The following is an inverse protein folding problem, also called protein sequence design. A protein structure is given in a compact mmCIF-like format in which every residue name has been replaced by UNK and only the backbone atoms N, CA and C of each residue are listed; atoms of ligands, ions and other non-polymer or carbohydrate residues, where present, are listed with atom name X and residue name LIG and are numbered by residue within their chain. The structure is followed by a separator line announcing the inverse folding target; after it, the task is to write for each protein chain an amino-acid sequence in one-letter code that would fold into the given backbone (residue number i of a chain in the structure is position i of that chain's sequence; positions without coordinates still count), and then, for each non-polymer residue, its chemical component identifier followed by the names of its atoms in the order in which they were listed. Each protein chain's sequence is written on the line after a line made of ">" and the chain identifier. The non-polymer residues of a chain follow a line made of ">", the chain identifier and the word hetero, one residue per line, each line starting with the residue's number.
data_IF_894433067713
#
_entry.id   IF_894433067713
#
_cell.length_a   1.000
_cell.length_b   1.000
_cell.length_c   1.000
_cell.angle_alpha   90.00
_cell.angle_beta   90.00
_cell.angle_gamma   90.00
#
_symmetry.space_group_name_H-M   'P 1'
#
loop_
_entity.id
_entity.type
_entity.pdbx_description
1 polymer ?
#
# COMPACT_ATOMS: atom_id res chain seq x y z
N UNK A 1 -5.29 9.28 26.82
CA UNK A 1 -4.04 9.14 25.60
C UNK A 1 -3.41 9.90 26.72
N UNK A 2 -2.26 9.87 26.83
CA UNK A 2 -1.27 10.81 26.80
C UNK A 2 0.00 11.44 26.24
N UNK A 3 -0.16 12.42 25.77
CA UNK A 3 0.86 12.43 24.18
C UNK A 3 1.74 13.68 24.69
N UNK A 4 2.78 13.16 25.08
CA UNK A 4 3.89 14.62 25.48
C UNK A 4 4.95 14.06 24.91
N UNK A 5 5.10 13.62 23.80
CA UNK A 5 6.29 13.02 23.35
C UNK A 5 6.64 13.22 21.90
N UNK A 6 7.86 13.30 21.42
CA UNK A 6 8.24 14.17 20.40
C UNK A 6 7.94 13.34 19.18
N UNK A 7 6.41 13.44 18.14
CA UNK A 7 6.16 13.27 16.96
C UNK A 7 6.66 13.17 15.48
N UNK A 8 7.14 12.57 14.89
CA UNK A 8 7.11 13.20 13.41
C UNK A 8 6.02 13.45 12.71
N UNK A 9 5.55 14.61 12.33
CA UNK A 9 4.13 15.43 11.72
C UNK A 9 4.09 15.36 10.46
N UNK A 10 2.99 15.06 9.24
CA UNK A 10 3.03 15.13 8.16
C UNK A 10 3.44 15.90 7.29
N UNK A 11 2.92 17.71 7.98
CA UNK A 11 3.47 18.99 7.72
C UNK A 11 3.42 20.09 8.74
N UNK A 12 4.46 20.31 8.96
CA UNK A 12 4.88 21.97 10.52
C UNK A 12 3.93 22.23 10.49
N UNK A 13 2.89 22.62 8.93
CA UNK A 13 2.22 24.22 9.03
C UNK A 13 0.22 24.01 8.83
N UNK A 14 0.27 22.91 8.02
CA UNK A 14 -0.97 22.06 7.95
C UNK A 14 -1.80 20.95 8.71
N UNK A 15 -0.71 20.29 8.65
CA UNK A 15 -0.74 19.07 9.76
C UNK A 15 -0.12 19.19 10.98
N UNK A 16 -0.16 19.82 11.91
CA UNK A 16 1.02 20.01 12.86
C UNK A 16 -0.03 18.78 14.27
N UNK A 17 -0.47 17.80 13.56
CA UNK A 17 -0.77 17.00 14.25
C UNK A 17 -0.31 15.25 13.78
N UNK A 18 -0.18 14.54 14.18
CA UNK A 18 0.04 13.35 13.81
C UNK A 18 -0.94 12.19 13.48
N UNK A 19 -0.72 11.85 12.34
CA UNK A 19 -1.18 9.94 11.43
C UNK A 19 -0.53 9.30 11.87
N UNK A 20 -0.94 8.01 12.24
CA UNK A 20 -0.28 6.73 12.42
C UNK A 20 0.12 6.05 11.05
N UNK A 21 -0.54 6.20 10.07
CA UNK A 21 -0.24 5.24 8.79
C UNK A 21 0.46 6.31 8.29
N UNK A 22 0.71 7.76 8.34
CA UNK A 22 1.99 8.75 7.84
C UNK A 22 3.27 8.24 8.41
N UNK A 23 2.86 7.90 9.87
CA UNK A 23 4.19 8.27 10.94
C UNK A 23 5.02 6.55 10.35
N UNK A 24 4.37 5.46 9.84
CA UNK A 24 4.66 4.17 9.22
C UNK A 24 6.01 4.69 7.86
N UNK A 25 5.53 5.22 7.09
CA UNK A 25 5.62 6.08 5.65
C UNK A 25 6.83 7.03 6.00
N UNK A 26 6.81 7.82 7.14
CA UNK A 26 8.35 9.03 7.99
C UNK A 26 9.55 7.94 8.17
N UNK A 27 9.42 6.61 8.66
CA UNK A 27 10.28 6.29 9.76
C UNK A 27 10.75 5.42 8.27
N UNK A 28 10.84 5.49 7.06
CA UNK A 28 11.54 4.30 5.83
C UNK A 28 12.59 5.67 5.81
N UNK A 29 12.59 7.29 5.69
CA UNK A 29 13.28 7.89 5.14
C UNK A 29 14.18 8.57 6.22
N UNK A 30 13.97 8.34 7.38
CA UNK A 30 14.26 8.89 8.64
C UNK A 30 15.42 7.65 9.22
N UNK A 31 15.20 6.40 8.51
CA UNK A 31 16.45 5.64 9.17
C UNK A 31 17.22 5.50 8.18
N UNK A 32 17.40 6.47 7.02
CA UNK A 32 18.28 6.34 6.21
C UNK A 32 19.23 7.59 6.81
N UNK A 33 18.83 8.39 7.72
CA UNK A 33 19.93 9.28 8.77
C UNK A 33 19.61 8.73 9.90
N UNK A 34 18.95 8.29 10.78
CA UNK A 34 18.97 8.22 11.84
C UNK A 34 17.47 6.91 12.18
N UNK A 35 18.37 5.46 12.21
CA UNK A 35 17.37 4.29 12.44
C UNK A 35 17.22 4.10 14.13
N UNK A 36 17.52 4.65 14.80
CA UNK A 36 17.23 4.64 16.55
C UNK A 36 15.88 5.70 16.54
N UNK A 37 16.19 6.70 15.72
CA UNK A 37 14.63 7.65 15.95
C UNK A 37 13.76 7.04 15.13
N UNK A 38 13.96 6.44 13.92
CA UNK A 38 12.59 6.21 13.23
C UNK A 38 12.21 4.78 13.48
N UNK A 39 13.06 3.81 14.71
CA UNK A 39 12.32 2.70 15.70
C UNK A 39 11.34 3.27 16.61
N UNK A 40 12.43 4.88 17.53
CA UNK A 40 11.29 4.86 18.30
C UNK A 40 10.19 5.42 17.98
N UNK A 41 9.89 6.13 16.40
CA UNK A 41 8.56 6.97 15.89
C UNK A 41 7.43 5.73 16.16
N UNK A 42 8.04 4.49 15.66
CA UNK A 42 6.82 3.45 15.26
C UNK A 42 6.77 2.54 16.82
N UNK A 43 7.58 2.47 17.80
CA UNK A 43 7.50 2.37 19.20
C UNK A 43 6.41 3.19 19.57
N UNK A 44 6.59 4.69 19.73
CA UNK A 44 5.75 5.21 20.26
C UNK A 44 4.15 5.03 20.79
N UNK A 45 3.87 5.11 19.08
CA UNK A 45 2.16 4.86 18.92
C UNK A 45 1.51 3.28 19.22
N UNK A 46 2.64 2.67 19.24
CA UNK A 46 1.92 1.24 19.48
C UNK A 46 2.23 0.81 21.50
N UNK A 47 2.89 2.08 22.02
CA UNK A 47 2.38 2.11 23.52
C UNK A 47 1.60 2.26 24.32
N UNK A 48 1.24 1.79 25.14
CA UNK A 48 0.45 1.49 26.58
C UNK A 48 -0.68 2.73 26.33
N UNK A 49 -0.17 4.15 26.30
CA UNK A 49 -0.83 4.95 26.39
C UNK A 49 -1.12 5.89 25.35
N UNK A 50 -1.07 5.15 24.33
CA UNK A 50 -1.84 5.79 22.91
C UNK A 50 -2.41 4.57 22.61
N UNK A 51 -1.75 3.40 22.40
CA UNK A 51 -2.69 2.49 21.91
C UNK A 51 -3.69 1.80 23.02
N UNK A 52 -5.21 1.92 22.35
CA UNK A 52 -6.40 1.45 22.90
C UNK A 52 -5.98 0.35 23.55
N UNK A 53 -6.58 -0.07 24.80
CA UNK A 53 -6.86 -1.22 25.88
C UNK A 53 -7.14 -2.24 24.71
N UNK A 54 -7.53 -2.37 23.78
CA UNK A 54 -8.45 -3.58 22.68
C UNK A 54 -7.36 -3.64 21.37
N UNK A 55 -6.26 -3.29 22.09
CA UNK A 55 -5.71 -3.45 20.32
C UNK A 55 -5.42 -2.41 19.18
N UNK A 56 -7.02 -1.27 19.44
CA UNK A 56 -6.75 -0.35 18.31
C UNK A 56 -5.77 0.75 17.99
N UNK A 57 -4.93 1.01 17.17
CA UNK A 57 -3.66 2.04 16.75
C UNK A 57 -4.33 3.18 16.77
N UNK A 58 -4.12 4.69 17.55
CA UNK A 58 -5.00 5.94 17.51
C UNK A 58 -5.18 6.32 15.55
N UNK A 59 -5.97 6.26 14.79
CA UNK A 59 -5.25 7.42 13.90
C UNK A 59 -4.82 8.69 14.24
N UNK A 60 -5.70 9.57 14.19
CA UNK A 60 -5.12 11.06 13.91
C UNK A 60 -5.86 12.05 15.63
N UNK A 61 -4.87 13.11 15.81
CA UNK A 61 -5.53 13.96 17.19
C UNK A 61 -6.79 13.84 17.35
N UNK A 62 -7.70 13.81 16.68
CA UNK A 62 -9.24 15.06 16.32
C UNK A 62 -10.08 13.91 16.35
N UNK A 63 -9.22 12.41 15.63
CA UNK A 63 -10.39 11.13 15.26
C UNK A 63 -9.84 9.73 16.20
N UNK A 64 -9.56 9.68 16.87
CA UNK A 64 -8.77 8.47 17.27
C UNK A 64 -9.23 7.15 17.06
N UNK A 65 -10.50 7.25 17.06
CA UNK A 65 -11.07 6.34 16.71
C UNK A 65 -11.19 5.61 15.10
N UNK A 66 -10.87 6.72 14.29
CA UNK A 66 -10.73 6.26 12.86
C UNK A 66 -9.62 4.89 12.57
N UNK A 67 -10.03 4.71 11.58
CA UNK A 67 -8.95 3.38 11.10
C UNK A 67 -8.37 3.82 9.86
N UNK A 68 -7.17 3.18 9.87
CA UNK A 68 -5.83 3.85 9.11
C UNK A 68 -5.03 2.12 8.35
N UNK A 69 -4.65 2.40 7.37
CA UNK A 69 -4.30 0.92 6.85
C UNK A 69 -2.82 0.55 7.89
N UNK A 70 -2.65 -0.71 7.83
CA UNK A 70 -2.06 -1.25 8.81
C UNK A 70 -0.89 -1.91 8.12
N UNK A 71 -0.29 -0.28 7.72
CA UNK A 71 1.12 -0.10 7.24
C UNK A 71 2.70 -0.30 8.24
N UNK A 72 2.58 -0.45 9.43
CA UNK A 72 3.07 -0.21 10.55
C UNK A 72 4.19 -1.49 10.82
N UNK A 73 3.40 -2.57 10.17
CA UNK A 73 4.47 -4.08 10.63
C UNK A 73 5.76 -3.61 9.22
N UNK A 74 5.11 -3.42 7.57
CA UNK A 74 6.13 -3.32 7.04
C UNK A 74 6.84 -2.01 6.93
N UNK A 75 6.43 -0.71 7.76
CA UNK A 75 7.80 0.09 8.24
C UNK A 75 8.42 -0.66 9.01
N UNK A 76 8.32 -1.36 9.87
CA UNK A 76 8.97 -1.89 11.05
C UNK A 76 10.23 -2.64 10.55
N UNK A 77 9.85 -3.20 9.48
CA UNK A 77 10.38 -4.11 8.66
C UNK A 77 11.25 -3.82 7.77
N UNK A 78 10.72 -2.82 7.19
CA UNK A 78 11.96 -1.90 6.67
C UNK A 78 13.01 -0.81 7.37
N UNK A 79 12.22 -0.44 8.32
CA UNK A 79 13.34 0.54 9.11
C UNK A 79 14.16 -0.70 10.15
N UNK A 80 14.21 -1.70 9.94
CA UNK A 80 14.71 -2.98 10.22
C UNK A 80 15.89 -3.18 9.27
N UNK A 81 15.03 -3.55 8.19
CA UNK A 81 16.36 -4.05 7.00
C UNK A 81 17.28 -2.96 6.34
N UNK A 82 17.05 -1.62 6.61
CA UNK A 82 17.49 -0.59 6.26
C UNK A 82 19.25 -0.32 7.12
N UNK A 83 18.47 -0.63 8.29
CA UNK A 83 19.54 -0.96 9.54
C UNK A 83 20.51 -1.65 9.32
N UNK A 84 20.17 -3.51 9.25
CA UNK A 84 20.87 -4.04 8.78
C UNK A 84 21.60 -4.23 8.11
N UNK A 85 21.16 -3.34 6.45
CA UNK A 85 22.15 -2.95 5.67
C UNK A 85 23.12 -1.86 6.08
N UNK A 86 23.43 -0.95 7.09
CA UNK A 86 23.94 -0.06 6.88
C UNK A 86 24.71 -0.51 8.17
N UNK A 87 24.16 -1.48 9.10
CA UNK A 87 24.90 -1.81 10.42
C UNK A 87 25.53 -3.08 10.76
N UNK A 88 25.45 -4.16 9.46
CA UNK A 88 25.53 -5.47 9.19
C UNK A 88 24.98 -6.27 9.90
N UNK A 89 24.31 -5.97 11.02
CA UNK A 89 23.38 -6.28 12.38
C UNK A 89 22.00 -5.41 11.97
N UNK A 90 20.59 -6.28 12.04
CA UNK A 90 19.39 -5.24 12.47
C UNK A 90 19.03 -6.06 14.00
N UNK A 91 18.28 -4.68 14.36
CA UNK A 91 17.82 -4.96 15.87
C UNK A 91 16.40 -5.64 15.49
N UNK A 92 16.88 -6.96 16.83
CA UNK A 92 15.89 -8.26 17.10
C UNK A 92 14.92 -7.70 18.04
N UNK A 93 15.47 -6.86 18.96
CA UNK A 93 14.66 -6.34 20.21
C UNK A 93 13.58 -5.27 19.70
N UNK A 94 13.79 -4.46 18.62
CA UNK A 94 13.36 -3.97 18.31
C UNK A 94 11.58 -4.64 17.63
N UNK A 95 12.25 -5.53 16.97
CA UNK A 95 11.22 -6.28 15.96
C UNK A 95 10.45 -7.04 16.90
N UNK A 96 10.97 -7.82 18.20
CA UNK A 96 9.51 -8.23 19.13
C UNK A 96 9.40 -7.37 19.74
N UNK A 97 9.77 -6.15 20.19
CA UNK A 97 8.49 -4.89 20.50
C UNK A 97 7.12 -4.55 19.69
N UNK A 98 7.92 -4.51 18.69
CA UNK A 98 6.65 -4.09 17.49
C UNK A 98 5.68 -4.88 17.33
N UNK A 99 6.59 -6.10 17.36
CA UNK A 99 5.41 -7.39 17.04
C UNK A 99 4.96 -8.15 17.97
N UNK A 100 4.89 -7.80 19.29
CA UNK A 100 4.16 -7.94 20.00
C UNK A 100 3.21 -7.29 20.18
N UNK A 101 3.28 -6.18 20.14
CA UNK A 101 2.10 -5.20 20.07
C UNK A 101 1.13 -4.89 18.75
N UNK A 102 1.63 -5.25 17.53
CA UNK A 102 1.20 -5.58 15.99
C UNK A 102 0.27 -6.73 16.34
N UNK A 103 0.35 -7.72 16.95
CA UNK A 103 -0.34 -9.31 17.52
C UNK A 103 -1.55 -8.58 18.35
N UNK A 104 -1.36 -7.82 18.93
CA UNK A 104 -3.00 -7.09 19.57
C UNK A 104 -3.42 -6.18 18.54
N UNK A 105 -2.58 -5.68 17.15
CA UNK A 105 -3.73 -4.97 16.90
C UNK A 105 -4.12 -5.52 15.34
N UNK A 106 -3.49 -6.38 15.00
CA UNK A 106 -4.16 -7.67 13.90
C UNK A 106 -5.32 -8.29 14.88
N UNK A 107 -5.26 -8.87 15.88
CA UNK A 107 -6.25 -9.29 16.23
C UNK A 107 -7.73 -8.18 16.42
N UNK A 108 -7.34 -7.54 16.55
CA UNK A 108 -8.58 -6.23 16.70
C UNK A 108 -9.26 -6.19 15.43
N UNK A 109 -8.40 -6.19 13.98
CA UNK A 109 -8.61 -5.68 13.01
C UNK A 109 -9.29 -7.29 12.69
N UNK A 110 -8.85 -8.56 12.83
CA UNK A 110 -9.74 -9.54 12.72
C UNK A 110 -11.13 -9.68 13.44
N UNK A 111 -11.40 -9.22 14.47
CA UNK A 111 -12.56 -9.08 15.17
C UNK A 111 -13.39 -8.01 15.00
N UNK A 112 -13.09 -6.74 14.54
CA UNK A 112 -13.70 -5.80 14.36
C UNK A 112 -13.84 -5.24 13.08
N UNK A 113 -13.51 -5.54 12.37
CA UNK A 113 -13.01 -5.36 10.77
C UNK A 113 -13.70 -6.43 9.75
N UNK A 114 -13.63 -7.63 10.55
CA UNK A 114 -14.32 -8.85 9.56
C UNK A 114 -15.61 -8.88 10.24
N UNK A 115 -16.66 -8.12 9.50
CA UNK A 115 -18.09 -8.42 10.21
C UNK A 115 -18.53 -9.38 10.25
N UNK A 116 -18.69 -10.15 9.21
CA UNK A 116 -19.16 -11.47 8.83
C UNK A 116 -18.13 -12.78 9.10
N UNK A 117 -17.06 -12.38 9.63
CA UNK A 117 -16.24 -13.61 10.23
C UNK A 117 -15.36 -14.54 8.36
N UNK A 118 -15.79 -13.34 6.87
CA UNK A 118 -15.42 -14.38 5.98
C UNK A 118 -14.01 -13.80 5.44
N UNK A 119 -13.27 -13.29 6.17
CA UNK A 119 -11.72 -12.85 5.76
C UNK A 119 -11.88 -11.63 4.81
N UNK A 120 -12.93 -10.78 4.63
CA UNK A 120 -13.20 -9.73 3.70
C UNK A 120 -13.45 -8.22 4.87
N UNK A 121 -12.21 -7.86 4.85
CA UNK A 121 -12.23 -6.59 5.62
C UNK A 121 -12.62 -5.23 5.51
N UNK A 122 -13.28 -4.27 5.89
CA UNK A 122 -14.03 -3.41 6.14
C UNK A 122 -13.69 -2.36 6.85
N UNK A 123 -12.95 -0.63 6.48
CA UNK A 123 -12.76 -0.23 7.71
C UNK A 123 -12.45 1.72 7.34
N UNK A 124 -13.77 1.77 6.28
CA UNK A 124 -14.09 3.44 6.09
C UNK A 124 -13.38 3.90 4.98
N UNK A 125 -12.78 4.75 4.76
CA UNK A 125 -12.11 5.47 4.06
C UNK A 125 -10.42 4.93 3.99
N UNK A 126 -9.75 4.32 4.81
CA UNK A 126 -8.52 3.61 5.38
C UNK A 126 -7.60 4.89 4.38
N UNK A 127 -7.47 5.95 4.27
CA UNK A 127 -6.40 7.34 4.20
C UNK A 127 -6.81 7.46 2.73
N UNK A 128 -7.73 6.64 2.04
CA UNK A 128 -8.17 7.13 0.59
C UNK A 128 -9.36 8.07 0.68
N UNK A 129 -9.33 9.07 1.31
CA UNK A 129 -10.52 9.76 1.65
C UNK A 129 -11.63 10.20 0.50
N UNK A 130 -11.96 10.43 -0.77
CA UNK A 130 -12.14 10.42 -2.01
C UNK A 130 -12.53 9.47 -3.12
N UNK A 131 -11.35 8.36 -2.55
CA UNK A 131 -11.17 7.41 -3.93
C UNK A 131 -12.31 7.13 -4.26
N UNK A 132 -13.84 6.87 -3.67
CA UNK A 132 -15.03 6.13 -3.91
C UNK A 132 -16.08 7.27 -4.80
N UNK A 133 -16.98 6.43 -4.73
CA UNK A 133 -18.58 7.23 -4.66
C UNK A 133 -19.11 7.48 -3.40
N UNK A 134 -18.89 7.11 -2.46
CA UNK A 134 -19.51 7.19 -1.07
C UNK A 134 -18.51 7.61 -0.22
N UNK A 135 -18.88 8.26 0.89
CA UNK A 135 -18.14 8.63 2.05
C UNK A 135 -18.40 6.99 2.89
N UNK A 136 -17.24 6.23 2.38
CA UNK A 136 -16.90 4.91 3.34
C UNK A 136 -16.64 4.54 4.67
N UNK A 137 -17.10 6.14 5.51
CA UNK A 137 -17.14 6.37 7.16
C UNK A 137 -18.57 6.37 7.28
N UNK A 138 -19.51 6.45 6.20
CA UNK A 138 -20.71 6.65 7.03
C UNK A 138 -21.95 5.54 6.34
N UNK A 139 -23.16 5.40 7.16
CA UNK A 139 -24.39 4.65 6.63
C UNK A 139 -24.18 4.21 4.67
N UNK A 140 -24.34 3.69 4.03
CA UNK A 140 -24.98 3.77 3.18
C UNK A 140 -26.41 3.68 2.56
N UNK A 141 -26.49 4.51 1.63
CA UNK A 141 -27.58 4.86 1.12
C UNK A 141 -28.40 3.11 0.57
N UNK A 142 -30.23 3.34 0.97
CA UNK A 142 -30.19 2.20 0.99
C UNK A 142 -29.94 1.07 2.12
N UNK A 143 -29.22 1.14 3.05
CA UNK A 143 -28.74 0.43 3.87
C UNK A 143 -27.55 -0.81 2.81
N UNK A 144 -27.36 -2.09 3.47
CA UNK A 144 -26.32 -2.56 3.33
C UNK A 144 -24.78 -2.27 3.79
N UNK A 145 -23.64 -3.18 3.01
CA UNK A 145 -22.47 -2.93 3.16
C UNK A 145 -21.74 -2.80 2.27
N UNK A 146 -20.16 -1.93 2.26
CA UNK A 146 -19.47 -2.39 1.49
C UNK A 146 -18.05 -3.63 1.45
N UNK A 147 -18.02 -4.25 0.68
CA UNK A 147 -16.88 -5.09 0.79
C UNK A 147 -15.76 -4.93 0.06
N UNK A 148 -14.51 -4.17 0.98
CA UNK A 148 -13.29 -3.19 0.65
C UNK A 148 -12.17 -3.90 -0.29
N UNK A 149 -11.86 -3.91 -1.28
CA UNK A 149 -10.79 -4.60 -1.82
C UNK A 149 -9.67 -4.28 -1.13
N UNK A 150 -9.42 -3.00 -0.95
CA UNK A 150 -8.40 -2.31 -0.22
C UNK A 150 -8.18 -2.64 0.98
N UNK A 151 -9.44 -2.56 1.55
CA UNK A 151 -9.14 -3.03 2.89
C UNK A 151 -8.89 -4.32 3.41
N UNK A 152 -9.30 -5.43 2.66
CA UNK A 152 -8.78 -7.02 2.29
C UNK A 152 -7.66 -7.09 1.52
N UNK A 153 -7.07 -6.18 1.31
CA UNK A 153 -5.58 -6.29 0.74
C UNK A 153 -4.45 -5.70 1.63
N UNK A 154 -5.01 -4.84 2.34
CA UNK A 154 -3.94 -4.20 3.25
C UNK A 154 -4.06 -5.20 4.68
N UNK A 155 -4.87 -6.07 5.26
CA UNK A 155 -4.96 -6.97 6.28
C UNK A 155 -4.15 -8.41 5.55
N UNK A 156 -4.42 -9.11 4.10
CA UNK A 156 -3.44 -9.43 3.32
C UNK A 156 -1.65 -9.16 3.53
N UNK A 157 -1.68 -8.02 3.57
CA UNK A 157 0.04 -7.42 3.17
C UNK A 157 0.11 -7.34 4.64
N UNK A 158 -0.41 -7.33 5.83
CA UNK A 158 -0.06 -7.08 7.11
C UNK A 158 0.05 -8.68 8.23
N UNK A 159 -0.74 -9.38 7.18
CA UNK A 159 -0.46 -11.10 7.27
C UNK A 159 1.04 -11.38 6.66
N UNK A 160 1.43 -11.04 5.66
CA UNK A 160 3.06 -11.28 4.97
C UNK A 160 3.89 -10.69 5.59
N UNK A 161 3.90 -9.05 6.56
CA UNK A 161 4.64 -8.41 7.14
C UNK A 161 4.71 -9.13 8.10
N UNK A 162 3.88 -9.57 8.77
CA UNK A 162 3.69 -9.88 10.52
C UNK A 162 4.36 -11.50 9.81
N UNK A 163 4.39 -12.21 9.20
CA UNK A 163 4.73 -13.67 8.69
C UNK A 163 6.31 -13.33 8.82
N UNK A 164 6.90 -12.56 7.79
CA UNK A 164 8.32 -12.00 7.68
C UNK A 164 9.01 -11.88 9.16
N UNK A 165 8.50 -10.88 9.74
CA UNK A 165 8.84 -10.96 10.86
C UNK A 165 9.10 -11.82 12.28
N UNK A 166 7.74 -12.72 12.14
CA UNK A 166 7.89 -14.01 12.80
C UNK A 166 9.16 -15.00 12.47
N UNK A 167 9.21 -14.86 11.27
CA UNK A 167 10.37 -15.94 10.20
C UNK A 167 12.00 -15.66 10.98
N UNK A 168 11.47 -13.87 10.84
CA UNK A 168 13.25 -13.66 11.28
C UNK A 168 13.43 -13.57 12.51
N UNK A 169 12.37 -13.36 13.19
CA UNK A 169 12.77 -13.97 14.66
C UNK A 169 12.99 -15.12 15.31
N UNK A 170 11.95 -16.31 14.63
CA UNK A 170 12.43 -17.70 14.44
C UNK A 170 13.61 -17.91 14.26
N UNK A 171 14.43 -17.33 13.84
CA UNK A 171 15.87 -17.41 13.74
C UNK A 171 16.54 -18.08 14.87
N UNK A 172 16.20 -17.28 16.02
CA UNK A 172 16.84 -17.51 17.63
C UNK A 172 16.05 -17.63 18.90
N UNK A 173 14.50 -17.70 18.65
CA UNK A 173 13.76 -18.27 18.92
C UNK A 173 12.67 -18.83 18.34
N UNK A 174 13.05 -20.29 18.45
CA UNK A 174 12.04 -21.30 17.25
C UNK A 174 10.46 -21.20 17.98
N UNK A 175 9.92 -20.82 18.86
CA UNK A 175 8.73 -20.51 19.36
C UNK A 175 8.02 -19.95 18.73
N UNK A 176 8.45 -18.37 17.88
CA UNK A 176 8.19 -17.64 16.76
C UNK A 176 7.50 -18.40 15.50
N UNK A 177 7.80 -19.37 15.32
CA UNK A 177 7.18 -20.53 13.97
C UNK A 177 5.99 -20.98 14.28
N UNK A 178 5.37 -21.04 15.41
CA UNK A 178 3.84 -21.06 15.87
C UNK A 178 3.24 -19.95 15.36
N UNK A 179 3.78 -18.85 15.44
CA UNK A 179 2.44 -17.29 15.11
C UNK A 179 2.97 -17.08 13.90
N UNK A 180 4.24 -17.65 12.94
CA UNK A 180 4.55 -17.50 11.81
C UNK A 180 3.48 -18.61 10.88
N UNK A 181 3.15 -19.72 11.33
CA UNK A 181 2.03 -20.27 10.75
C UNK A 181 0.69 -20.07 11.02
N UNK A 182 0.47 -19.17 11.93
CA UNK A 182 -1.16 -18.55 12.13
C UNK A 182 -1.47 -17.32 11.04
N UNK A 183 -0.16 -17.02 10.76
CA UNK A 183 -0.10 -15.28 9.48
C UNK A 183 -0.63 -15.99 8.43
N UNK A 184 0.91 -16.94 8.41
CA UNK A 184 0.19 -17.72 7.13
C UNK A 184 -1.20 -18.30 6.73
N UNK A 185 -1.32 -19.08 7.70
CA UNK A 185 -2.23 -19.25 7.57
C UNK A 185 -3.82 -18.28 7.24
N UNK A 186 -4.13 -17.26 7.77
CA UNK A 186 -5.18 -15.84 7.69
C UNK A 186 -4.54 -15.68 6.38
N UNK A 187 -3.26 -15.28 5.84
CA UNK A 187 -2.93 -15.00 4.53
C UNK A 187 -3.99 -15.49 3.50
N UNK A 188 -4.12 -16.83 3.43
CA UNK A 188 -4.47 -17.94 2.49
C UNK A 188 -5.65 -17.70 2.49
N UNK A 189 -6.67 -17.39 3.87
CA UNK A 189 -7.97 -17.29 4.00
C UNK A 189 -8.39 -16.19 3.14
N UNK A 190 -7.55 -14.75 3.54
CA UNK A 190 -7.62 -13.85 2.82
C UNK A 190 -7.53 -13.73 1.38
N UNK A 191 -6.33 -14.15 0.74
CA UNK A 191 -5.74 -14.50 -0.38
C UNK A 191 -7.47 -15.17 -1.40
N UNK A 192 -7.69 -16.22 -0.78
CA UNK A 192 -8.77 -17.06 -1.66
C UNK A 192 -10.31 -16.42 -0.95
N UNK A 193 -10.34 -15.58 -0.37
CA UNK A 193 -11.66 -14.32 -0.43
C UNK A 193 -11.88 -13.69 -1.23
N UNK A 194 -10.71 -12.59 -1.44
CA UNK A 194 -10.61 -11.81 -2.51
C UNK A 194 -10.37 -12.29 -3.67
N UNK A 195 -10.29 -13.80 -4.11
CA UNK A 195 -10.36 -14.40 -5.53
C UNK A 195 -11.88 -15.32 -5.90
N UNK A 196 -12.36 -15.02 -4.68
CA UNK A 196 -13.90 -16.20 -4.75
C UNK A 196 -15.07 -14.92 -4.56
N UNK A 197 -15.30 -14.35 -3.53
CA UNK A 197 -16.06 -13.21 -3.08
C UNK A 197 -16.57 -12.46 -4.51
N UNK A 198 -16.56 -12.16 -5.62
CA UNK A 198 -16.82 -11.00 -6.57
C UNK A 198 -15.87 -9.93 -6.90
N UNK A 199 -14.70 -9.85 -5.41
CA UNK A 199 -13.49 -8.66 -5.37
C UNK A 199 -12.50 -8.62 -6.72
N UNK A 200 -12.88 -9.70 -7.74
CA UNK A 200 -12.35 -10.05 -9.08
C UNK A 200 -12.79 -9.94 -9.95
N UNK A 201 -12.83 -9.17 -11.41
CA UNK A 201 -13.72 -9.19 -12.03
C UNK A 201 -12.88 -9.45 -13.37
N UNK A 202 -13.91 -10.92 -13.50
CA UNK A 202 -13.16 -11.60 -14.75
C UNK A 202 -13.27 -11.23 -16.19
N UNK A 203 -14.08 -10.21 -16.65
CA UNK A 203 -13.98 -9.55 -17.94
C UNK A 203 -13.04 -8.72 -17.76
N UNK A 204 -12.44 -7.76 -16.69
CA UNK A 204 -11.73 -6.49 -17.12
C UNK A 204 -10.25 -7.01 -16.71
N UNK A 205 -10.64 -8.16 -15.47
CA UNK A 205 -9.23 -8.40 -14.84
C UNK A 205 -8.35 -7.23 -13.86
N UNK A 206 -9.37 -7.53 -13.13
CA UNK A 206 -9.02 -5.93 -12.65
C UNK A 206 -10.19 -6.38 -10.93
N UNK A 207 -9.36 -5.59 -9.69
CA UNK A 207 -10.04 -5.73 -8.44
C UNK A 207 -10.93 -4.58 -8.23
N UNK A 208 -11.73 -4.56 -7.74
CA UNK A 208 -12.89 -3.75 -7.48
C UNK A 208 -14.12 -4.02 -5.85
N UNK A 209 -14.18 -3.01 -5.17
CA UNK A 209 -15.06 -2.99 -4.15
C UNK A 209 -16.78 -3.51 -4.57
N UNK A 210 -17.34 -4.06 -3.40
CA UNK A 210 -18.70 -4.76 -4.16
C UNK A 210 -19.71 -4.44 -3.08
N UNK A 211 -20.74 -3.63 -3.47
CA UNK A 211 -21.93 -3.44 -3.10
C UNK A 211 -23.02 -4.03 -2.78
N UNK A 212 -23.34 -4.56 -1.40
CA UNK A 212 -24.10 -5.59 -1.19
C UNK A 212 -25.59 -4.77 -0.58
N UNK A 213 -26.51 -5.29 -1.13
CA UNK A 213 -27.73 -4.15 -1.28
C UNK A 213 -29.06 -5.32 -0.55
N UNK A 214 -29.43 -4.90 0.60
CA UNK A 214 -30.41 -5.88 1.35
C UNK A 214 -31.30 -6.26 0.17
N UNK A 215 -31.81 -7.88 -0.21
CA UNK A 215 -32.78 -8.64 -0.68
C UNK A 215 -32.96 -7.78 -2.29
N UNK A 216 -31.44 -7.63 -2.95
CA UNK A 216 -31.40 -7.04 -4.32
C UNK A 216 -29.90 -7.93 -4.66
N UNK A 217 -29.48 -7.88 -5.70
CA UNK A 217 -28.40 -8.21 -6.46
C UNK A 217 -27.16 -7.19 -6.07
N UNK A 218 -25.63 -8.34 -5.88
CA UNK A 218 -24.40 -7.07 -5.61
C UNK A 218 -24.58 -6.21 -6.89
N UNK A 219 -23.56 -5.24 -6.41
CA UNK A 219 -22.79 -4.68 -7.28
C UNK A 219 -21.78 -4.38 -7.58
N UNK A 220 -20.68 -4.99 -8.39
CA UNK A 220 -19.37 -4.73 -8.32
C UNK A 220 -19.21 -2.78 -8.68
N UNK A 221 -18.76 -2.38 -7.73
CA UNK A 221 -18.48 -0.72 -8.11
C UNK A 221 -17.19 -0.15 -9.20
N UNK A 222 -17.34 -0.48 -10.35
CA UNK A 222 -16.18 -0.71 -11.64
C UNK A 222 -15.13 0.60 -11.69
N UNK A 223 -14.98 1.17 -10.68
CA UNK A 223 -13.87 2.58 -10.63
C UNK A 223 -12.62 2.03 -10.34
N UNK A 224 -12.04 2.21 -11.75
CA UNK A 224 -10.30 1.76 -11.48
C UNK A 224 -9.59 2.91 -10.99
N UNK A 225 -9.70 2.46 -9.88
CA UNK A 225 -8.47 3.21 -9.03
C UNK A 225 -7.64 2.37 -8.11
N UNK A 226 -6.69 3.36 -7.73
CA UNK A 226 -5.79 2.69 -6.33
C UNK A 226 -6.02 1.49 -5.81
N UNK A 227 -7.65 1.41 -5.60
CA UNK A 227 -8.20 0.46 -4.37
C UNK A 227 -8.58 -1.22 -5.49
N UNK A 228 -7.98 -1.40 -6.60
CA UNK A 228 -7.54 -2.56 -7.21
C UNK A 228 -6.33 -2.31 -7.95
N UNK A 229 -5.34 -2.03 -7.37
CA UNK A 229 -4.32 -2.12 -6.90
C UNK A 229 -3.51 -2.57 -5.85
N UNK A 230 -4.18 -2.09 -4.94
CA UNK A 230 -3.41 -2.40 -3.01
C UNK A 230 -3.51 -3.91 -3.39
N UNK A 231 -4.04 -4.58 -4.00
CA UNK A 231 -4.13 -6.44 -3.95
C UNK A 231 -2.60 -6.77 -4.22
N UNK A 232 -1.75 -6.16 -5.00
CA UNK A 232 -0.25 -5.98 -5.49
C UNK A 232 0.32 -6.30 -4.29
N UNK A 233 0.24 -5.10 -3.36
CA UNK A 233 1.52 -4.88 -1.72
C UNK A 233 1.32 -6.40 -1.26
N UNK A 234 -0.09 -7.59 -1.04
CA UNK A 234 0.46 -8.26 -0.65
C UNK A 234 1.21 -9.42 -1.34
N UNK A 235 2.54 -9.38 -1.28
CA UNK A 235 3.26 -10.35 -1.97
C UNK A 235 4.93 -10.09 -1.28
N UNK A 236 5.03 -11.95 -0.68
CA UNK A 236 6.39 -12.21 -0.24
C UNK A 236 6.45 -13.10 -0.88
N UNK A 237 7.93 -13.30 -0.96
CA UNK A 237 8.88 -14.23 -1.46
C UNK A 237 9.83 -15.19 -0.49
N UNK A 238 9.61 -16.28 -0.38
CA UNK A 238 10.61 -17.08 0.58
C UNK A 238 10.96 -18.17 0.30
N UNK A 239 12.86 -18.06 0.49
CA UNK A 239 13.73 -19.20 -0.87
C UNK A 239 13.62 -20.46 0.09
N UNK A 240 13.52 -21.54 -0.97
CA UNK A 240 13.33 -23.09 0.08
C UNK A 240 13.99 -23.43 0.67
N UNK A 241 15.63 -23.34 0.97
CA UNK A 241 16.53 -23.16 2.07
C UNK A 241 15.77 -22.55 3.02
N UNK A 242 15.72 -21.28 2.92
CA UNK A 242 15.15 -20.78 4.08
C UNK A 242 14.07 -21.26 4.80
N UNK A 243 13.32 -21.78 4.13
CA UNK A 243 11.98 -22.39 4.43
C UNK A 243 12.38 -23.55 4.77
N UNK A 244 13.00 -24.33 4.69
CA UNK A 244 13.49 -26.02 5.13
C UNK A 244 14.33 -25.52 6.38
N UNK A 245 14.80 -24.35 6.72
CA UNK A 245 15.10 -24.45 8.18
C UNK A 245 14.52 -23.81 9.33
N UNK A 246 13.19 -23.25 9.06
CA UNK A 246 12.43 -23.50 10.06
C UNK A 246 10.62 -25.24 10.06
N UNK A 247 11.78 -25.55 10.61
CA UNK A 247 10.84 -27.31 10.22
C UNK A 247 9.73 -27.33 11.03
N UNK A 248 9.09 -26.19 11.75
CA UNK A 248 8.06 -26.22 12.71
C UNK A 248 7.10 -25.84 11.20
N UNK A 249 7.26 -24.54 10.96
CA UNK A 249 6.47 -24.05 10.25
C UNK A 249 6.22 -24.56 8.91
N UNK A 250 7.56 -25.21 8.38
CA UNK A 250 7.47 -26.05 6.73
C UNK A 250 6.74 -27.23 6.84
N UNK A 251 6.35 -27.82 7.89
CA UNK A 251 6.11 -29.03 8.28
C UNK A 251 4.04 -28.66 7.85
N UNK A 252 3.94 -27.42 9.22
CA UNK A 252 2.63 -27.00 8.80
C UNK A 252 2.26 -26.38 7.60
N UNK A 253 3.16 -25.63 6.77
CA UNK A 253 2.75 -25.31 5.68
C UNK A 253 2.28 -26.90 4.43
N UNK A 254 3.29 -27.62 4.54
CA UNK A 254 3.26 -28.73 3.82
C UNK A 254 1.91 -29.25 3.80
N UNK A 255 1.75 -29.66 5.53
CA UNK A 255 0.65 -30.31 6.26
C UNK A 255 -0.74 -29.78 5.20
N UNK A 256 -0.89 -28.24 5.32
CA UNK A 256 -1.90 -27.53 4.88
C UNK A 256 -2.39 -27.83 3.65
N UNK A 257 -1.24 -26.97 2.63
CA UNK A 257 -1.15 -27.30 1.52
C UNK A 257 -2.37 -28.64 0.94
N UNK A 258 -1.07 -29.89 1.17
CA UNK A 258 -1.86 -31.22 1.07
C UNK A 258 -3.12 -31.62 1.65
N UNK A 259 -4.02 -30.63 2.92
CA UNK A 259 -4.32 -31.43 3.84
C UNK A 259 -6.34 -30.36 3.42
N UNK A 260 -5.99 -29.03 2.75
CA UNK A 260 -6.63 -28.02 2.62
C UNK A 260 -6.40 -27.38 1.00
N UNK A 261 -6.66 -28.05 0.02
CA UNK A 261 -6.95 -27.93 -1.54
C UNK A 261 -7.50 -26.80 -1.55
N UNK A 262 -9.10 -26.74 -0.73
CA UNK A 262 -10.54 -25.84 -1.05
C UNK A 262 -10.08 -24.59 -0.60
N UNK A 263 -8.69 -23.90 0.18
CA UNK A 263 -8.61 -22.98 0.47
C UNK A 263 -7.09 -22.57 -0.33
N UNK A 264 -6.37 -23.69 -0.91
CA UNK A 264 -4.97 -23.29 -1.80
C UNK A 264 -5.60 -23.20 -3.33
N UNK A 265 -6.33 -23.88 -3.60
CA UNK A 265 -6.77 -23.77 -4.76
C UNK A 265 -7.16 -21.67 -4.96
N UNK A 266 -6.39 -21.18 -6.31
CA UNK A 266 -6.64 -19.85 -6.21
C UNK A 266 -5.88 -18.67 -5.60
N UNK A 267 -4.68 -19.44 -4.93
CA UNK A 267 -4.12 -18.64 -4.34
C UNK A 267 -2.76 -18.42 -5.01
N UNK A 268 -1.93 -17.60 -5.27
CA UNK A 268 -0.68 -17.25 -6.01
C UNK A 268 0.69 -18.72 -5.81
N UNK A 269 0.34 -19.91 -6.06
CA UNK A 269 1.59 -20.71 -6.48
C UNK A 269 2.24 -21.39 -5.13
N UNK A 270 1.64 -22.46 -4.40
CA UNK A 270 2.48 -22.95 -3.15
C UNK A 270 3.70 -24.08 -3.18
N UNK A 271 3.01 -24.14 -4.89
CA UNK A 271 4.12 -25.55 -5.00
C UNK A 271 5.49 -25.24 -5.83
N UNK A 272 4.45 -24.51 -7.12
CA UNK A 272 5.42 -24.26 -8.33
C UNK A 272 6.95 -23.96 -7.86
N UNK A 273 7.69 -24.19 -7.84
CA UNK A 273 9.09 -23.77 -7.66
C UNK A 273 9.79 -22.37 -8.69
N UNK A 274 9.48 -21.50 -8.36
CA UNK A 274 10.35 -20.39 -9.11
C UNK A 274 11.92 -20.37 -8.98
N UNK A 275 12.71 -19.43 -9.65
CA UNK A 275 13.75 -19.25 -10.09
C UNK A 275 14.49 -19.88 -7.99
N UNK A 276 15.38 -21.04 -8.45
CA UNK A 276 15.64 -21.39 -7.16
C UNK A 276 15.04 -21.60 -6.14
N UNK A 277 14.02 -22.76 -6.52
CA UNK A 277 12.92 -23.22 -6.14
C UNK A 277 12.13 -22.52 -4.63
N UNK A 278 11.90 -20.98 -4.62
CA UNK A 278 11.43 -20.04 -3.73
C UNK A 278 9.97 -20.51 -4.05
N UNK A 279 9.09 -19.82 -3.03
CA UNK A 279 7.72 -20.01 -2.91
C UNK A 279 7.47 -18.35 -2.71
N UNK A 280 6.33 -18.66 -3.85
CA UNK A 280 5.50 -16.97 -3.62
C UNK A 280 4.07 -16.77 -2.95
N UNK A 281 3.92 -16.29 -1.86
CA UNK A 281 2.95 -15.88 -1.12
C UNK A 281 1.97 -14.36 -2.09
N UNK A 282 1.69 -14.01 -2.66
CA UNK A 282 0.67 -13.27 -3.14
C UNK A 282 -0.93 -13.65 -3.67
N UNK A 283 -1.78 -12.30 -3.20
CA UNK A 283 -3.17 -12.35 -3.31
C UNK A 283 -3.04 -12.64 -5.17
N UNK A 284 -2.63 -12.04 -5.71
CA UNK A 284 -2.37 -12.07 -7.07
C UNK A 284 -1.40 -13.17 -7.81
N UNK A 285 -1.92 -14.16 -8.55
CA UNK A 285 -0.94 -14.86 -9.40
C UNK A 285 -0.08 -14.43 -10.89
N UNK A 286 0.80 -14.71 -10.79
CA UNK A 286 1.53 -14.48 -12.76
C UNK A 286 0.71 -14.14 -13.71
N UNK A 287 -1.11 -14.70 -13.66
CA UNK A 287 -2.04 -14.08 -14.99
C UNK A 287 -2.25 -12.96 -14.56
N UNK A 288 -3.41 -13.14 -13.48
CA UNK A 288 -3.75 -11.61 -13.02
C UNK A 288 -2.57 -10.49 -12.76
N UNK A 289 -1.27 -10.90 -12.54
CA UNK A 289 -0.50 -9.65 -12.58
C UNK A 289 -0.53 -9.40 -13.75
N UNK A 290 -0.09 -9.82 -14.78
CA UNK A 290 0.08 -9.59 -16.33
C UNK A 290 -0.98 -8.61 -16.26
N UNK A 291 -2.35 -9.03 -16.15
CA UNK A 291 -3.89 -8.19 -16.42
C UNK A 291 -4.05 -7.02 -15.90
N UNK A 292 -3.28 -7.18 -14.89
CA UNK A 292 -3.66 -5.66 -14.07
C UNK A 292 -2.41 -4.85 -14.48
N UNK A 293 -1.19 -5.70 -14.71
CA UNK A 293 0.04 -4.76 -15.55
C UNK A 293 -0.06 -4.30 -16.26
N UNK A 294 -1.07 -4.76 -17.60
CA UNK A 294 -2.19 -3.61 -18.84
C UNK A 294 -2.61 -2.57 -18.54
N UNK A 295 -3.31 -2.19 -17.25
CA UNK A 295 -4.24 -1.58 -17.27
C UNK A 295 -2.81 -0.22 -16.19
N UNK A 296 -2.06 -1.25 -15.22
CA UNK A 296 -1.20 0.02 -14.43
C UNK A 296 -0.31 1.00 -15.54
N UNK A 297 0.36 0.12 -16.61
CA UNK A 297 1.22 0.31 -17.18
C UNK A 297 0.76 1.27 -18.64
N UNK A 298 -0.55 1.74 -18.83
CA UNK A 298 -0.95 2.37 -19.78
C UNK A 298 -1.15 3.95 -19.24
N UNK A 299 -1.09 4.50 -20.72
CA UNK A 299 -0.73 6.23 -20.58
C UNK A 299 -2.38 6.55 -20.38
N UNK A 300 -2.48 6.34 -20.86
CA UNK A 300 -4.42 6.50 -21.47
C UNK A 300 -4.86 6.35 -19.87
N UNK A 301 -4.59 5.47 -19.21
CA UNK A 301 -5.11 4.90 -17.61
C UNK A 301 -4.29 5.50 -16.42
N UNK A 302 -3.32 4.59 -16.30
CA UNK A 302 -2.91 5.08 -14.58
C UNK A 302 -1.17 5.64 -15.22
N UNK A 303 -1.11 5.31 -15.73
CA UNK A 303 0.66 5.57 -16.16
C UNK A 303 0.36 6.80 -16.13
N UNK A 304 1.18 8.26 -15.83
CA UNK A 304 1.99 9.15 -16.39
C UNK A 304 3.21 9.27 -16.15
N UNK A 305 3.44 10.45 -16.64
CA UNK A 305 4.96 10.69 -16.88
C UNK A 305 5.87 10.82 -15.69
N UNK A 306 5.57 10.85 -14.52
CA UNK A 306 5.88 10.99 -13.10
C UNK A 306 5.37 9.79 -11.99
N UNK A 307 4.52 8.69 -12.60
CA UNK A 307 4.41 7.83 -11.41
C UNK A 307 3.79 7.31 -11.44
N UNK A 308 2.53 6.71 -10.78
CA UNK A 308 1.01 5.99 -11.07
C UNK A 308 -0.17 6.60 -10.44
N UNK A 309 -1.30 6.92 -11.14
CA UNK A 309 -1.95 7.86 -10.46
C UNK A 309 -3.06 7.42 -9.90
N UNK A 310 -3.88 7.90 -8.99
CA UNK A 310 -4.75 7.25 -8.26
C UNK A 310 -5.71 6.87 -8.89
N UNK A 311 -6.46 7.47 -9.56
CA UNK A 311 -7.38 6.93 -10.48
C UNK A 311 -7.21 6.90 -11.90
N UNK A 312 -7.40 6.14 -12.71
CA UNK A 312 -7.93 6.13 -13.96
C UNK A 312 -7.79 6.71 -14.81
N UNK A 313 -6.96 7.43 -15.31
CA UNK A 313 -7.59 8.65 -16.60
C UNK A 313 -8.55 8.66 -17.73
N UNK A 314 -9.11 7.38 -17.38
CA UNK A 314 -10.46 6.99 -18.71
C UNK A 314 -11.43 7.21 -17.93
N UNK A 315 -11.76 7.55 -16.73
CA UNK A 315 -12.56 8.16 -15.86
C UNK A 315 -12.57 9.84 -16.71
N UNK A 316 -12.13 10.09 -17.34
CA UNK A 316 -12.04 11.66 -17.40
C UNK A 316 -12.65 11.90 -18.60
N UNK A 317 -13.22 11.07 -19.38
CA UNK A 317 -14.23 10.69 -20.69
C UNK A 317 -14.90 9.71 -20.32
N UNK A 318 -15.01 8.93 -19.25
CA UNK A 318 -15.89 8.11 -19.17
C UNK A 318 -16.62 7.86 -17.08
N UNK A 319 -17.04 8.79 -16.71
CA UNK A 319 -16.94 9.04 -15.57
C UNK A 319 -17.88 7.74 -14.77
N UNK A 320 -17.05 7.08 -13.92
CA UNK A 320 -17.86 6.18 -12.99
C UNK A 320 -19.78 7.13 -12.78
N UNK A 321 -20.54 6.12 -12.82
CA UNK A 321 -21.57 7.12 -12.41
C UNK A 321 -23.06 5.77 -11.85
N UNK A 322 -22.99 5.89 -10.85
CA UNK A 322 -24.24 4.98 -9.98
C UNK A 322 -25.18 5.61 -9.66
N UNK A 323 -26.67 5.06 -9.90
CA UNK A 323 -28.13 5.59 -9.49
C UNK A 323 -28.50 4.78 -8.39
N UNK A 324 -28.79 5.28 -7.26
CA UNK A 324 -28.82 4.91 -6.57
C UNK A 324 -29.79 5.60 -5.61
N UNK A 325 -30.84 4.87 -4.70
CA UNK A 325 -32.31 5.61 -4.11
C UNK A 325 -32.56 6.69 -4.64
N UNK A 326 -32.66 7.21 -6.00
CA UNK A 326 -32.74 8.26 -6.55
C UNK A 326 -31.90 9.63 -6.36
N UNK A 327 -30.43 8.88 -6.35
CA UNK A 327 -29.84 9.73 -5.63
C UNK A 327 -28.58 9.36 -7.17
N UNK A 328 -27.74 10.42 -8.21
CA UNK A 328 -26.99 9.87 -8.97
C UNK A 328 -25.51 9.78 -8.24
N UNK A 329 -24.59 9.06 -7.97
CA UNK A 329 -23.19 9.38 -7.73
C UNK A 329 -22.42 9.29 -8.67
N UNK A 330 -21.13 9.63 -8.68
CA UNK A 330 -20.46 10.14 -10.10
C UNK A 330 -18.71 10.15 -9.44
N UNK A 331 -17.69 9.38 -10.02
CA UNK A 331 -16.39 9.49 -9.96
C UNK A 331 -15.90 9.82 -10.96
N UNK A 332 -15.28 11.30 -11.41
CA UNK A 332 -14.40 11.88 -12.18
C UNK A 332 -12.94 11.96 -12.11
N UNK A 333 -12.08 11.81 -13.24
CA UNK A 333 -11.05 11.78 -13.46
C UNK A 333 -10.74 13.83 -12.67
N UNK A 334 -10.00 13.78 -12.15
CA UNK A 334 -9.05 14.90 -11.47
C UNK A 334 -7.36 15.13 -11.07
N UNK A 335 -7.26 15.76 -12.02
CA UNK A 335 -5.61 15.41 -12.13
C UNK A 335 -5.19 16.05 -10.70
N UNK A 336 -5.28 17.27 -10.39
CA UNK A 336 -4.73 17.87 -9.27
C UNK A 336 -5.83 17.86 -8.12
N UNK A 337 -6.67 19.15 -8.22
CA UNK A 337 -7.72 19.39 -6.61
C UNK A 337 -9.07 18.74 -6.75
N UNK A 338 -9.49 18.95 -5.91
CA UNK A 338 -10.78 17.79 -6.14
C UNK A 338 -11.71 18.83 -6.00
N UNK A 339 -13.11 18.41 -6.77
CA UNK A 339 -13.90 19.78 -7.16
C UNK A 339 -15.00 19.44 -6.27
N UNK A 340 -14.72 18.55 -5.32
CA UNK A 340 -15.72 18.26 -4.33
C UNK A 340 -15.23 18.46 -2.91
N UNK A 341 -16.77 18.67 -2.19
CA UNK A 341 -16.10 19.23 -0.86
C UNK A 341 -16.14 18.14 0.31
N UNK A 342 -15.89 16.88 0.13
CA UNK A 342 -15.80 15.62 0.18
C UNK A 342 -14.55 15.53 1.32
N UNK A 343 -14.80 15.43 2.38
CA UNK A 343 -13.58 15.28 3.92
C UNK A 343 -12.08 16.81 3.71
N UNK A 344 -13.35 17.95 3.50
CA UNK A 344 -12.69 19.37 3.12
C UNK A 344 -12.38 19.72 2.28
N UNK A 345 -12.14 18.72 1.09
CA UNK A 345 -11.62 19.07 -0.74
C UNK A 345 -10.42 19.12 -0.55
N UNK A 346 -9.37 19.63 0.57
CA UNK A 346 -7.92 19.75 0.15
C UNK A 346 -7.08 18.18 -0.42
N UNK A 347 -7.50 17.22 0.31
CA UNK A 347 -7.24 15.75 -0.16
C UNK A 347 -7.95 15.50 -1.43
N UNK A 348 -7.04 15.10 -2.36
CA UNK A 348 -7.96 14.25 -3.49
C UNK A 348 -7.40 12.59 -4.15
N UNK A 349 -7.77 11.94 -4.25
CA UNK A 349 -7.37 10.88 -4.51
C UNK A 349 -8.13 10.58 -6.01
N UNK A 350 -9.36 11.05 -6.54
CA UNK A 350 -9.50 10.90 -8.02
C UNK A 350 -8.44 11.42 -9.22
N UNK A 351 -6.93 11.40 -8.73
CA UNK A 351 -6.16 11.37 -10.11
C UNK A 351 -5.03 11.56 -9.93
N UNK A 352 -4.48 12.62 -8.52
CA UNK A 352 -3.55 12.59 -8.33
C UNK A 352 -2.11 11.17 -7.90
N UNK A 353 -1.19 11.79 -7.89
CA UNK A 353 0.09 10.65 -7.51
C UNK A 353 0.12 11.23 -6.42
N UNK A 354 0.11 9.86 -5.42
CA UNK A 354 0.83 9.73 -4.28
C UNK A 354 1.80 8.72 -3.88
N UNK A 355 2.96 9.51 -3.14
CA UNK A 355 4.58 8.58 -3.21
C UNK A 355 4.68 7.61 -1.86
N UNK A 356 3.34 7.63 -1.34
CA UNK A 356 2.82 5.98 -0.47
C UNK A 356 2.69 4.75 -0.85
N UNK A 357 1.71 4.90 -1.90
CA UNK A 357 1.40 3.50 -2.51
C UNK A 357 1.99 2.94 -3.60
N UNK A 358 2.49 4.29 -4.75
CA UNK A 358 3.81 3.96 -5.55
C UNK A 358 4.63 3.34 -4.99
N UNK A 359 5.38 4.30 -4.00
CA UNK A 359 6.41 3.65 -2.87
C UNK A 359 6.45 2.17 -2.95
N UNK A 360 5.02 1.62 -2.31
CA UNK A 360 4.86 0.62 -2.13
C UNK A 360 4.89 -0.56 -3.14
N UNK A 361 4.07 0.10 -4.39
CA UNK A 361 3.62 -0.61 -5.50
C UNK A 361 5.20 -0.98 -6.15
N UNK A 362 6.43 -0.33 -6.05
CA UNK A 362 7.55 -0.26 -6.73
C UNK A 362 7.73 -1.32 -5.81
N UNK A 363 8.67 -1.39 -4.87
CA UNK A 363 8.63 -2.71 -3.85
C UNK A 363 8.01 -4.05 -4.23
N UNK A 364 6.43 -3.97 -4.02
CA UNK A 364 5.87 -5.02 -4.58
C UNK A 364 6.70 -5.73 -6.05
N UNK A 365 6.53 -4.37 -7.07
CA UNK A 365 7.26 -5.19 -8.32
C UNK A 365 8.79 -5.90 -7.96
N UNK A 366 9.28 -5.15 -6.87
CA UNK A 366 10.68 -5.61 -6.65
C UNK A 366 10.50 -7.28 -6.07
N UNK A 367 9.61 -7.17 -5.19
CA UNK A 367 9.37 -9.02 -4.95
C UNK A 367 9.34 -10.16 -5.91
N UNK A 368 7.78 -9.36 -6.52
CA UNK A 368 7.74 -10.52 -7.18
C UNK A 368 8.90 -10.70 -8.64
N UNK A 369 9.48 -9.87 -9.63
CA UNK A 369 10.93 -9.97 -9.78
C UNK A 369 11.39 -10.73 -9.16
N UNK A 370 12.11 -10.79 -7.74
CA UNK A 370 12.47 -12.23 -7.49
C UNK A 370 12.61 -13.39 -7.50
N UNK A 371 10.64 -13.13 -7.06
CA UNK A 371 10.63 -14.57 -7.72
C UNK A 371 10.24 -15.24 -8.88
N UNK A 372 9.82 -14.51 -10.54
CA UNK A 372 9.35 -14.62 -11.51
C UNK A 372 10.60 -14.67 -12.70
N UNK A 373 11.88 -13.96 -11.89
CA UNK A 373 12.83 -13.25 -12.43
C UNK A 373 12.84 -12.82 -14.06
N UNK A 374 13.73 -12.93 -14.94
CA UNK A 374 13.57 -11.97 -16.18
C UNK A 374 12.88 -12.79 -17.30
N UNK A 375 12.52 -13.90 -17.19
CA UNK A 375 11.48 -14.27 -17.93
C UNK A 375 10.22 -13.82 -17.93
N UNK A 376 9.53 -13.05 -17.01
CA UNK A 376 8.45 -12.57 -16.76
C UNK A 376 8.82 -11.53 -17.26
N UNK A 377 8.24 -10.99 -18.60
CA UNK A 377 7.76 -9.67 -19.16
C UNK A 377 6.64 -8.96 -19.61
N UNK A 378 6.63 -7.53 -19.38
CA UNK A 378 5.43 -6.86 -19.42
C UNK A 378 5.92 -5.53 -20.71
N UNK A 379 4.84 -5.42 -21.02
CA UNK A 379 5.00 -4.36 -22.11
C UNK A 379 5.53 -2.63 -21.17
N UNK A 380 5.98 -1.90 -21.17
CA UNK A 380 6.08 -0.54 -20.60
C UNK A 380 6.58 0.50 -21.68
N UNK A 381 5.88 1.99 -22.11
CA UNK A 381 4.03 1.23 -21.62
C UNK A 381 3.55 0.24 -22.52
N UNK A 382 2.39 0.01 -22.21
CA UNK A 382 1.38 -1.45 -22.82
C UNK A 382 0.97 -0.42 -23.91
N UNK A 383 1.44 -1.50 -24.87
CA UNK A 383 0.92 -1.00 -26.56
C UNK A 383 2.10 -0.22 -26.93
N UNK A 384 2.94 -0.36 -26.76
CA UNK A 384 4.39 -0.03 -26.97
C UNK A 384 4.81 -0.96 -27.49
N UNK A 385 4.99 -2.41 -27.41
CA UNK A 385 5.90 -3.27 -27.92
C UNK A 385 7.30 -3.32 -26.95
N UNK A 386 7.19 -2.91 -26.38
CA UNK A 386 8.75 -2.89 -25.71
C UNK A 386 8.51 -3.56 -23.85
N UNK A 387 9.44 -4.70 -24.22
CA UNK A 387 9.17 -5.43 -22.68
C UNK A 387 9.97 -5.06 -22.31
N UNK A 388 9.52 -5.45 -20.76
CA UNK A 388 10.46 -4.63 -19.58
C UNK A 388 10.62 -5.95 -18.68
N UNK A 389 11.55 -6.84 -18.14
CA UNK A 389 11.27 -7.09 -16.70
C UNK A 389 10.67 -6.05 -15.63
N UNK A 390 9.59 -7.36 -14.65
CA UNK A 390 9.34 -6.20 -13.41
C UNK A 390 10.42 -6.00 -12.77
N UNK A 391 11.47 -5.82 -12.39
CA UNK A 391 12.80 -4.58 -12.45
C UNK A 391 12.76 -3.41 -12.74
N UNK A 392 12.91 -4.27 -14.04
CA UNK A 392 12.84 -2.72 -15.15
C UNK A 392 11.89 -1.67 -15.55
N UNK A 393 10.23 -2.37 -15.04
CA UNK A 393 8.99 -0.95 -14.73
C UNK A 393 8.98 -0.90 -12.72
N UNK A 394 9.53 -1.45 -12.51
CA UNK A 394 9.74 -1.03 -10.56
C UNK A 394 11.36 0.32 -10.81
N UNK A 395 12.18 0.00 -11.53
CA UNK A 395 13.11 1.48 -11.66
C UNK A 395 12.52 2.45 -12.47
N UNK A 396 11.76 1.93 -13.63
CA UNK A 396 11.02 3.25 -14.36
C UNK A 396 10.33 4.30 -13.26
N UNK A 397 9.50 3.53 -12.80
CA UNK A 397 8.46 4.26 -11.83
C UNK A 397 9.36 5.02 -11.20
N UNK A 398 10.30 4.63 -10.44
CA UNK A 398 10.90 5.08 -9.27
C UNK A 398 11.79 6.26 -10.29
N UNK A 399 12.01 6.37 -11.61
CA UNK A 399 12.61 7.36 -12.42
C UNK A 399 11.86 8.51 -12.37
N UNK A 400 10.35 7.82 -12.93
CA UNK A 400 9.45 8.88 -13.19
C UNK A 400 8.76 9.89 -12.04
N UNK A 401 8.91 9.07 -10.61
CA UNK A 401 8.81 10.10 -9.17
C UNK A 401 9.97 10.77 -9.03
N UNK A 402 10.78 10.46 -8.99
CA UNK A 402 12.46 11.12 -9.04
C UNK A 402 12.77 12.84 -10.47
N UNK A 403 11.90 12.33 -11.05
CA UNK A 403 12.18 13.39 -11.88
C UNK A 403 10.61 14.89 -11.97
N UNK A 404 9.78 14.16 -11.05
CA UNK A 404 9.05 15.72 -10.06
C UNK A 404 10.01 16.37 -9.81
N UNK A 405 11.11 15.94 -9.09
CA UNK A 405 12.11 16.94 -8.29
C UNK A 405 13.32 16.72 -8.99
N UNK A 406 13.56 16.82 -10.40
CA UNK A 406 14.66 16.72 -11.12
C UNK A 406 14.69 17.75 -12.38
N UNK A 407 15.84 19.00 -12.67
CA UNK A 407 15.52 19.67 -13.89
C UNK A 407 15.37 18.92 -15.08
N UNK A 408 14.56 19.21 -15.90
CA UNK A 408 14.32 18.66 -17.23
C UNK A 408 14.98 19.48 -18.11
N UNK A 409 15.32 19.08 -19.68
CA UNK A 409 16.08 19.38 -20.53
C UNK A 409 16.29 21.60 -21.19
N UNK A 410 15.35 21.64 -20.17
CA UNK A 410 14.97 22.99 -19.85
C UNK A 410 15.40 24.16 -19.01
N UNK A 411 15.57 22.86 -18.09
CA UNK A 411 16.50 23.25 -16.73
C UNK A 411 14.88 23.81 -15.52
N UNK A 412 13.93 23.12 -15.93
CA UNK A 412 12.49 23.56 -15.55
C UNK A 412 12.36 22.12 -14.53
N UNK A 413 11.27 22.39 -13.21
CA UNK A 413 11.22 21.24 -12.38
C UNK A 413 9.78 20.88 -12.54
N UNK A 414 9.22 19.76 -12.45
CA UNK A 414 8.15 19.74 -12.63
C UNK A 414 6.63 20.21 -11.65
N UNK A 415 7.80 19.53 -10.33
CA UNK A 415 7.31 20.47 -8.80
C UNK A 415 6.75 21.41 -8.81
N UNK A 416 7.61 22.39 -9.23
CA UNK A 416 7.05 23.88 -8.92
C UNK A 416 5.97 24.68 -10.39
N UNK A 417 5.24 23.10 -11.11
CA UNK A 417 4.34 23.74 -12.02
C UNK A 417 4.38 24.96 -12.99
N UNK A 418 3.42 25.95 -13.26
CA UNK A 418 3.71 26.71 -13.97
C UNK A 418 4.36 28.21 -13.26
N UNK A 419 4.83 27.93 -11.94
CA UNK A 419 5.18 29.34 -11.20
C UNK A 419 6.85 29.50 -11.64
N UNK A 420 6.91 30.64 -12.75
CA UNK A 420 7.76 30.92 -13.16
C UNK A 420 8.91 31.62 -12.06
N UNK A 421 8.57 32.42 -11.06
CA UNK A 421 9.54 32.29 -10.04
C UNK A 421 10.32 31.37 -8.93
N UNK A 422 9.67 30.21 -9.25
CA UNK A 422 10.10 29.29 -8.68
C UNK A 422 10.76 28.26 -9.59
N UNK A 423 10.88 28.91 -10.90
CA UNK A 423 11.36 28.01 -11.79
C UNK A 423 12.70 28.44 -12.32
N UNK A 424 12.88 29.58 -12.42
CA UNK A 424 14.23 30.23 -12.86
C UNK A 424 14.83 31.63 -12.11
N UNK A 425 14.32 32.07 -11.01
CA UNK A 425 14.79 33.38 -10.15
C UNK A 425 16.07 32.20 -9.20
N UNK A 426 17.09 33.16 -9.15
CA UNK A 426 17.98 32.29 -8.46
C UNK A 426 17.98 31.90 -7.17
N UNK A 427 17.35 32.59 -6.77
CA UNK A 427 17.10 32.93 -5.13
C UNK A 427 16.01 31.85 -4.47
N UNK A 428 15.22 31.61 -5.04
CA UNK A 428 14.05 30.60 -5.18
C UNK A 428 14.14 28.75 -6.04
N UNK A 429 14.70 28.91 -6.78
CA UNK A 429 14.55 27.58 -7.91
C UNK A 429 15.56 26.06 -7.06
N UNK A 430 15.82 26.63 -6.26
CA UNK A 430 16.66 25.29 -5.68
C UNK A 430 16.00 25.13 -4.22
N UNK A 431 14.70 25.72 -3.65
CA UNK A 431 13.83 25.56 -2.65
C UNK A 431 12.92 24.85 -3.10
N UNK A 432 13.20 23.69 -3.00
CA UNK A 432 11.82 22.25 -3.73
C UNK A 432 10.94 22.19 -2.49
N UNK A 433 10.04 22.35 -2.73
CA UNK A 433 8.73 21.99 -1.65
C UNK A 433 8.32 20.08 -1.69
N UNK A 434 7.83 19.93 -0.81
CA UNK A 434 7.36 18.43 -0.03
C UNK A 434 6.03 18.49 -0.24
N UNK A 435 5.52 18.26 -1.51
CA UNK A 435 4.07 18.36 -1.81
C UNK A 435 3.08 17.34 -0.96
N UNK A 436 1.83 17.32 -0.68
CA UNK A 436 0.92 16.45 -0.25
C UNK A 436 0.85 15.12 -0.95
N UNK A 437 0.80 15.59 -2.47
CA UNK A 437 0.60 14.97 -3.35
C UNK A 437 0.92 15.73 -4.80
N UNK A 438 1.01 14.91 -6.10
CA UNK A 438 1.55 15.74 -7.27
C UNK A 438 0.14 15.45 -8.23
N UNK A 439 0.30 16.41 -9.32
CA UNK A 439 -1.19 16.25 -10.32
C UNK A 439 -0.43 15.20 -11.42
N UNK A 440 -1.39 14.14 -11.66
CA UNK A 440 -1.34 13.52 -12.22
C UNK A 440 -0.77 13.17 -13.46
N UNK A 441 -0.77 14.27 -14.34
CA UNK A 441 -0.77 14.70 -15.87
C UNK A 441 0.49 15.56 -15.65
N UNK A 442 0.93 16.20 -14.99
CA UNK A 442 2.01 17.67 -15.41
C UNK A 442 3.10 17.60 -14.28
N UNK A 443 2.74 16.89 -12.86
CA UNK A 443 3.72 16.60 -11.82
C UNK A 443 3.87 17.73 -11.13
N UNK A 444 3.00 18.24 -11.22
CA UNK A 444 2.65 20.34 -10.37
C UNK A 444 2.74 19.36 -8.90
N UNK A 445 3.46 20.38 -7.82
CA UNK A 445 3.22 19.65 -6.16
C UNK A 445 1.74 20.72 -5.88
N UNK A 446 0.75 19.74 -5.39
CA UNK A 446 -0.80 19.97 -4.91
C UNK A 446 -0.72 19.61 -3.48
N UNK A 447 -1.43 20.29 -2.27
CA UNK A 447 -1.68 20.03 -0.81
C UNK A 447 -0.97 20.91 -0.45
N UNK A 448 -0.84 20.26 0.56
CA UNK A 448 0.13 20.78 1.82
C UNK A 448 1.95 20.77 1.16
N UNK A 449 2.60 21.95 1.18
CA UNK A 449 3.70 22.29 0.87
C UNK A 449 4.86 21.57 1.48
N UNK A 450 5.11 21.02 2.70
CA UNK A 450 6.05 20.89 3.60
C UNK A 450 5.80 19.65 3.98
N UNK A 451 5.21 18.74 3.62
CA UNK A 451 5.03 17.14 3.47
C UNK A 451 6.70 16.64 3.28
N UNK A 452 7.43 17.03 4.14
CA UNK A 452 9.01 15.85 4.21
C UNK A 452 8.65 14.85 5.08
N UNK A 453 7.23 14.78 5.33
CA UNK A 453 6.66 13.39 6.03
C UNK A 453 6.48 12.15 4.42
N UNK A 454 5.73 11.75 4.10
CA UNK A 454 5.88 10.59 3.17
C UNK A 454 6.34 11.23 1.90
N UNK A 455 6.25 12.61 1.62
CA UNK A 455 7.16 12.69 -0.07
C UNK A 455 8.68 12.38 0.26
N UNK A 456 9.04 12.83 1.75
CA UNK A 456 10.55 11.95 1.67
C UNK A 456 11.14 11.25 1.27
N UNK A 457 10.01 10.02 0.83
CA UNK A 457 10.31 8.70 0.15
C UNK A 457 10.99 8.54 -1.12
N UNK A 458 11.16 10.14 -1.53
CA UNK A 458 11.66 10.19 -2.69
C UNK A 458 13.20 9.92 -2.58
N UNK A 459 13.61 10.38 -1.07
CA UNK A 459 15.23 10.01 -1.15
C UNK A 459 15.81 8.40 -1.04
N UNK A 460 14.51 7.40 -0.81
CA UNK A 460 15.04 5.96 -0.64
C UNK A 460 14.82 5.50 -2.53
N UNK A 461 13.94 6.07 -3.08
CA UNK A 461 13.78 6.13 -4.41
C UNK A 461 15.44 6.41 -4.84
N UNK A 462 15.89 7.60 -4.72
CA UNK A 462 17.11 7.84 -5.95
C UNK A 462 18.23 7.36 -5.14
N UNK A 463 17.99 6.94 -3.52
CA UNK A 463 19.40 6.18 -2.80
C UNK A 463 19.69 4.78 -4.13
N UNK A 464 18.02 4.27 -4.23
CA UNK A 464 17.82 2.99 -5.27
C UNK A 464 18.53 2.83 -5.88
N UNK A 465 18.03 3.94 -7.12
CA UNK A 465 18.38 4.11 -8.18
C UNK A 465 19.89 4.99 -8.83
N UNK A 466 20.94 5.55 -7.09
CA UNK A 466 21.75 5.47 -8.03
C UNK A 466 22.71 4.45 -7.11
N UNK A 467 22.56 3.85 -6.68
CA UNK A 467 23.33 2.41 -6.30
C UNK A 467 23.07 1.82 -7.62
#
# INVERSE_FOLDING_TARGET
>A
LYNADILSMPDKWEYPWFAAWDLAFHAVPLALVDADFAKEQLLLILREWYMHPNGQIPAYEWAFGDVNPPVLAWAAWRVYKIEMKRRGQGDRGFLKRVFHKLLLNFTWWVNRKDTEGRNVFQGGFLGLDNIGVFDRSKPLPGGGHLEQSDGTSWMAMYSLNLLAIALELAREEPEYEDVASKFWEHFVHIARAMNTMGLWDEEDGFFYDVLHRPGREDVCLKIRSMVGLIPLFAVEAIESDRLQSFRGFARRLEWFIDNRPDLTEGVACMRTRGRSERRLFAVVDPDKLRRVLRRLLDEREFLSPYGIRALSAVHREKPYVLDLEGHTYSVAYEPAESSSGLFGGNSNWRGPIWFPVNYLLIESLQKFHHYLGDSFQVELPTGSGKLFTLAGVAAELSRRLSAIFLRDERGRRPVFGPEEKLQTDPNFRDYLPFHEYFNGDDGSGAGASHQTGWTGLVAKLLQQSGE
#
